data_IF_906999357014
#
_entry.id   IF_906999357014
#
_cell.length_a   1.000
_cell.length_b   1.000
_cell.length_c   1.000
_cell.angle_alpha   90.00
_cell.angle_beta   90.00
_cell.angle_gamma   90.00
#
_symmetry.space_group_name_H-M   'P 1'
#
loop_
_entity.id
_entity.type
_entity.pdbx_description
1 polymer ?
#
# COMPACT_ATOMS: atom_id res chain seq x y z
N UNK A 1 8.13 31.90 10.69
CA UNK A 1 8.19 30.88 9.11
C UNK A 1 9.15 30.04 8.69
N UNK A 2 10.54 30.96 9.23
CA UNK A 2 11.62 29.92 8.60
C UNK A 2 11.93 28.54 9.50
N UNK A 3 11.40 28.46 10.75
CA UNK A 3 11.43 26.87 11.48
C UNK A 3 10.74 25.81 10.80
N UNK A 4 9.62 26.09 10.36
CA UNK A 4 8.75 25.13 9.59
C UNK A 4 10.06 24.76 8.26
N UNK A 5 10.13 25.98 7.33
CA UNK A 5 11.19 25.48 6.40
C UNK A 5 11.93 24.55 7.02
N UNK A 6 12.81 24.16 8.12
CA UNK A 6 14.24 23.48 7.97
C UNK A 6 13.73 22.11 8.53
N UNK A 7 12.27 22.27 8.97
CA UNK A 7 11.50 20.78 9.44
C UNK A 7 11.09 20.19 8.49
N UNK A 8 10.91 20.87 7.27
CA UNK A 8 10.28 20.56 5.82
C UNK A 8 11.36 19.96 5.11
N UNK A 9 12.24 20.33 4.73
CA UNK A 9 13.39 20.50 4.51
C UNK A 9 14.65 19.11 5.53
N UNK A 10 14.53 19.15 6.96
CA UNK A 10 14.87 17.72 7.10
C UNK A 10 13.65 16.59 7.25
N UNK A 11 12.76 16.72 6.93
CA UNK A 11 11.72 15.50 6.95
C UNK A 11 11.86 14.72 5.31
N UNK A 12 12.13 16.00 4.28
CA UNK A 12 12.26 15.66 3.16
C UNK A 12 13.52 14.90 2.55
N UNK A 13 14.68 15.31 3.48
CA UNK A 13 15.94 14.19 3.36
C UNK A 13 15.85 13.06 4.59
N UNK A 14 15.28 13.09 5.11
CA UNK A 14 14.88 11.82 6.16
C UNK A 14 13.83 10.68 5.21
N UNK A 15 12.94 11.68 4.51
CA UNK A 15 12.24 10.44 3.04
C UNK A 15 13.42 9.69 1.74
N UNK A 16 13.72 10.75 1.67
CA UNK A 16 14.99 10.63 0.55
C UNK A 16 15.98 9.30 1.06
N UNK A 17 16.57 9.73 1.97
CA UNK A 17 17.41 8.58 2.75
C UNK A 17 16.76 7.55 2.92
N UNK A 18 15.56 7.52 3.04
CA UNK A 18 14.69 6.33 3.41
C UNK A 18 14.51 5.48 2.14
N UNK A 19 13.91 6.70 1.23
CA UNK A 19 13.77 5.70 0.14
C UNK A 19 14.96 5.39 -0.71
N UNK A 20 16.05 5.99 -0.56
CA UNK A 20 17.51 5.41 -1.28
C UNK A 20 17.55 3.55 -0.54
N UNK A 21 17.26 3.87 0.64
CA UNK A 21 17.26 2.67 1.64
C UNK A 21 16.46 1.76 0.68
N UNK A 22 15.18 1.78 1.08
CA UNK A 22 14.24 1.22 0.37
C UNK A 22 14.69 0.34 -0.90
N UNK A 23 14.81 1.09 -1.60
CA UNK A 23 15.69 0.97 -3.46
C UNK A 23 16.87 -0.37 -3.31
N UNK A 24 17.27 -0.72 -2.24
CA UNK A 24 18.65 -1.71 -1.93
C UNK A 24 18.25 -2.94 -1.50
N UNK A 25 17.06 -3.06 -0.72
CA UNK A 25 16.65 -4.20 -0.74
C UNK A 25 15.24 -4.98 -1.47
N UNK A 26 15.88 -6.23 -1.64
CA UNK A 26 15.31 -6.96 -2.54
C UNK A 26 13.75 -6.98 -2.63
N UNK A 27 13.44 -7.80 -4.03
CA UNK A 27 11.67 -7.34 -4.35
C UNK A 27 10.44 -8.37 -3.08
N UNK A 28 10.81 -9.14 -2.41
CA UNK A 28 10.85 -10.27 -1.29
C UNK A 28 10.30 -9.10 -0.27
N UNK A 29 11.28 -8.73 0.50
CA UNK A 29 10.90 -7.82 1.69
C UNK A 29 10.23 -6.82 1.38
N UNK A 30 10.55 -5.80 0.36
CA UNK A 30 9.55 -4.75 -0.38
C UNK A 30 7.92 -5.08 0.05
N UNK A 31 7.65 -5.99 -0.52
CA UNK A 31 6.67 -6.76 -0.59
C UNK A 31 5.70 -7.37 0.49
N UNK A 32 7.23 -7.80 1.50
CA UNK A 32 6.47 -8.02 2.95
C UNK A 32 6.43 -7.12 3.84
N UNK A 33 6.98 -5.73 3.36
CA UNK A 33 6.80 -4.62 4.39
C UNK A 33 5.00 -3.84 3.87
N UNK A 34 4.51 -4.29 2.50
CA UNK A 34 4.05 -3.74 1.55
C UNK A 34 2.51 -4.53 2.76
N UNK A 35 2.64 -5.36 2.26
CA UNK A 35 1.65 -6.67 2.95
C UNK A 35 1.65 -5.97 4.78
N UNK A 36 2.66 -6.01 4.97
CA UNK A 36 2.24 -5.40 6.46
C UNK A 36 1.61 -4.03 6.82
N UNK A 37 1.99 -3.24 5.53
CA UNK A 37 0.98 -1.98 5.90
C UNK A 37 -0.06 -2.28 5.67
N UNK A 38 -0.68 -3.08 4.48
CA UNK A 38 -2.02 -2.95 4.40
C UNK A 38 -2.69 -4.03 5.21
N UNK A 39 -2.16 -4.33 6.36
CA UNK A 39 -3.09 -5.45 7.25
C UNK A 39 -2.71 -4.50 8.21
N UNK A 40 -1.72 -3.28 8.72
CA UNK A 40 -2.42 -2.15 9.73
C UNK A 40 -3.24 -1.29 9.05
N UNK A 41 -3.70 -0.99 7.60
CA UNK A 41 -4.29 -0.17 7.78
C UNK A 41 -5.88 -0.80 7.58
N UNK A 42 -6.03 -1.62 7.55
CA UNK A 42 -6.75 -2.49 7.46
C UNK A 42 -7.73 -2.64 8.97
N UNK A 43 -6.70 -3.02 9.78
CA UNK A 43 -6.82 -2.81 10.97
C UNK A 43 -7.52 -2.29 11.88
N UNK A 44 -6.74 -0.81 11.77
CA UNK A 44 -7.03 0.29 11.90
C UNK A 44 -8.20 1.35 11.54
N UNK A 45 -8.88 1.09 10.16
CA UNK A 45 -10.01 0.97 9.43
C UNK A 45 -10.89 0.35 10.25
N UNK A 46 -10.57 -0.86 10.76
CA UNK A 46 -11.62 -1.41 11.30
C UNK A 46 -12.15 -1.11 12.75
N UNK A 47 -10.83 -0.65 13.75
CA UNK A 47 -10.57 -0.28 14.57
C UNK A 47 -11.51 1.23 14.98
N UNK A 48 -11.65 2.28 13.75
CA UNK A 48 -11.91 3.42 13.57
C UNK A 48 -13.65 3.16 13.33
N UNK A 49 -13.92 2.29 12.44
CA UNK A 49 -15.51 1.39 11.98
C UNK A 49 -16.01 1.11 13.14
N UNK A 50 -15.12 0.49 14.15
CA UNK A 50 -16.02 0.02 15.55
C UNK A 50 -16.02 1.33 16.66
N UNK A 51 -15.37 1.84 16.44
CA UNK A 51 -15.70 3.04 17.46
C UNK A 51 -16.84 4.28 17.15
N UNK A 52 -17.14 4.14 15.05
CA UNK A 52 -18.20 4.87 14.96
C UNK A 52 -19.12 4.01 15.55
N UNK A 53 -19.55 2.48 15.23
CA UNK A 53 -20.66 1.71 15.47
C UNK A 53 -20.98 2.16 17.12
N UNK A 54 -19.83 2.19 17.78
CA UNK A 54 -20.13 2.20 19.16
C UNK A 54 -20.89 3.16 19.74
N UNK A 55 -20.18 3.95 19.22
CA UNK A 55 -20.83 5.29 19.65
C UNK A 55 -22.77 5.73 18.84
N UNK A 56 -22.59 5.04 17.72
CA UNK A 56 -24.30 5.14 16.82
C UNK A 56 -25.03 4.35 17.95
N UNK A 57 -24.18 3.08 18.30
CA UNK A 57 -25.52 1.98 18.84
C UNK A 57 -25.74 2.75 20.65
N UNK A 58 -24.68 3.50 21.16
CA UNK A 58 -24.88 4.05 22.43
C UNK A 58 -26.25 5.27 22.50
N UNK A 59 -26.00 6.07 21.30
CA UNK A 59 -26.78 6.88 20.99
C UNK A 59 -28.66 6.73 20.33
N UNK A 60 -28.40 5.82 19.68
CA UNK A 60 -29.76 5.06 18.84
C UNK A 60 -30.52 4.35 20.57
N UNK A 61 -29.97 4.24 21.85
CA UNK A 61 -30.41 3.29 22.72
C UNK A 61 -31.07 4.27 23.44
N UNK A 62 -30.51 5.78 23.63
CA UNK A 62 -31.22 7.43 24.28
C UNK A 62 -32.40 7.50 23.57
N UNK A 63 -32.23 7.82 22.36
CA UNK A 63 -33.16 8.18 21.27
C UNK A 63 -34.58 7.45 21.53
N UNK A 64 -34.42 5.71 21.75
CA UNK A 64 -35.54 4.58 21.90
C UNK A 64 -36.32 4.64 23.14
N UNK A 65 -35.87 5.21 23.97
CA UNK A 65 -35.95 5.44 25.73
C UNK A 65 -36.78 7.07 25.98
N UNK A 66 -36.76 7.68 24.92
CA UNK A 66 -37.33 8.94 25.13
C UNK A 66 -38.48 9.36 23.89
N UNK A 67 -39.78 8.98 24.03
CA UNK A 67 -40.89 9.61 22.93
C UNK A 67 -41.11 8.78 22.03
N UNK A 68 -42.08 7.34 22.18
CA UNK A 68 -43.49 7.68 21.66
C UNK A 68 -44.24 9.27 20.91
N UNK A 69 -43.63 10.34 20.87
CA UNK A 69 -44.64 11.34 20.62
C UNK A 69 -44.01 11.87 19.68
N UNK A 70 -44.38 12.80 18.62
CA UNK A 70 -43.37 12.91 17.61
C UNK A 70 -42.84 14.51 16.93
N UNK A 71 -42.35 14.51 16.04
CA UNK A 71 -41.74 15.40 15.55
C UNK A 71 -40.53 16.31 15.89
N UNK A 72 -39.52 15.91 15.36
CA UNK A 72 -38.37 16.46 15.75
C UNK A 72 -37.15 16.36 14.77
N UNK A 73 -37.20 17.54 14.34
CA UNK A 73 -35.61 17.27 13.58
C UNK A 73 -34.39 17.24 14.59
N UNK A 74 -34.22 16.01 14.20
CA UNK A 74 -32.96 15.66 15.34
C UNK A 74 -31.72 16.32 14.80
N UNK A 75 -31.24 17.20 16.12
CA UNK A 75 -29.82 18.06 16.30
C UNK A 75 -29.02 17.11 16.12
N UNK A 76 -27.35 17.35 14.98
CA UNK A 76 -26.59 16.63 15.26
C UNK A 76 -26.12 16.50 16.10
N UNK A 77 -26.20 15.16 16.92
CA UNK A 77 -25.46 14.66 17.71
C UNK A 77 -24.17 15.00 17.94
N UNK A 78 -23.56 15.93 18.75
CA UNK A 78 -22.13 16.53 18.63
C UNK A 78 -21.17 15.19 18.99
N UNK A 79 -20.23 14.81 18.59
CA UNK A 79 -19.14 13.47 19.24
C UNK A 79 -18.96 14.03 20.44
N UNK A 80 -18.57 13.47 21.38
CA UNK A 80 -17.81 14.02 22.40
C UNK A 80 -16.48 14.13 22.10
N UNK A 81 -15.75 15.19 22.93
CA UNK A 81 -14.65 15.41 22.71
C UNK A 81 -13.28 14.30 22.57
N UNK A 82 -13.67 13.60 23.13
CA UNK A 82 -12.25 12.10 23.27
C UNK A 82 -12.85 11.67 22.19
N UNK A 83 -13.66 11.02 21.74
CA UNK A 83 -14.08 10.51 20.46
C UNK A 83 -14.01 11.17 19.66
N UNK A 84 -14.14 12.39 19.24
CA UNK A 84 -13.68 13.06 17.94
C UNK A 84 -11.99 12.63 18.15
N UNK A 85 -11.59 13.56 18.84
CA UNK A 85 -9.99 13.42 18.95
C UNK A 85 -9.39 11.98 18.54
N UNK A 86 -9.57 10.75 19.25
CA UNK A 86 -9.78 9.00 18.76
C UNK A 86 -9.88 8.87 17.61
N UNK A 87 -10.91 9.39 16.92
CA UNK A 87 -11.18 9.02 15.78
C UNK A 87 -10.17 9.97 14.27
N UNK A 88 -9.52 11.34 14.53
CA UNK A 88 -8.79 11.83 14.35
C UNK A 88 -7.43 11.81 13.99
N UNK A 89 -7.22 10.45 15.21
CA UNK A 89 -5.46 9.89 15.85
C UNK A 89 -6.06 8.62 14.53
N UNK A 90 -7.17 8.33 14.70
CA UNK A 90 -6.57 6.79 13.86
C UNK A 90 -7.24 7.25 12.09
N UNK A 91 -7.76 8.00 12.00
CA UNK A 91 -7.72 8.88 10.73
C UNK A 91 -6.59 9.67 9.97
N UNK A 92 -5.58 10.20 11.01
CA UNK A 92 -4.09 10.34 10.39
C UNK A 92 -3.40 9.20 10.33
N UNK A 93 -3.17 8.65 11.34
CA UNK A 93 -2.25 7.37 11.27
C UNK A 93 -2.73 6.36 9.91
N UNK A 94 -3.85 5.91 9.53
CA UNK A 94 -4.32 5.76 8.09
C UNK A 94 -3.76 6.42 7.34
N UNK A 95 -3.80 7.69 7.04
CA UNK A 95 -3.62 8.71 5.89
C UNK A 95 -1.74 8.22 5.96
N UNK A 96 -1.01 8.15 6.97
CA UNK A 96 0.28 7.85 6.50
C UNK A 96 0.52 6.76 6.29
N UNK A 97 0.11 5.79 7.19
CA UNK A 97 0.12 4.28 5.97
C UNK A 97 -0.44 3.83 4.90
N UNK A 98 -0.93 4.78 4.54
CA UNK A 98 -1.67 4.60 3.07
C UNK A 98 -0.53 5.42 1.78
N UNK A 99 0.22 6.37 2.77
CA UNK A 99 0.82 7.49 1.63
C UNK A 99 2.54 6.17 1.68
N UNK A 100 2.81 5.85 3.31
CA UNK A 100 4.09 4.90 3.04
C UNK A 100 3.77 4.25 2.41
N UNK A 101 2.45 2.85 1.86
CA UNK A 101 2.41 1.98 1.19
C UNK A 101 2.68 2.50 -0.23
N UNK A 102 1.87 3.65 -0.98
CA UNK A 102 2.19 4.10 -1.66
C UNK A 102 3.44 4.72 -2.36
N UNK A 103 4.45 4.82 -1.54
CA UNK A 103 5.71 5.31 -1.37
C UNK A 103 6.55 3.45 -2.08
N UNK A 104 5.63 2.67 -0.90
CA UNK A 104 6.25 1.21 -1.59
C UNK A 104 5.88 0.65 -2.51
N UNK A 105 4.87 0.73 -3.04
CA UNK A 105 4.48 0.90 -4.66
C UNK A 105 5.52 1.20 -5.54
N UNK A 106 5.41 2.23 -5.68
CA UNK A 106 6.47 3.06 -6.32
C UNK A 106 8.15 2.18 -6.35
N UNK A 107 8.10 2.45 -4.87
CA UNK A 107 9.71 1.50 -4.85
C UNK A 107 9.30 0.19 -5.37
N UNK A 108 8.87 -0.53 -5.52
CA UNK A 108 8.28 -1.94 -5.78
C UNK A 108 8.52 -2.17 -7.72
N UNK A 109 7.83 -0.83 -7.85
CA UNK A 109 7.49 -0.96 -9.32
C UNK A 109 8.97 -0.71 -9.90
N UNK A 110 9.67 0.51 -9.55
CA UNK A 110 10.85 0.99 -10.06
C UNK A 110 12.07 -0.04 -9.83
N UNK A 111 12.05 -1.25 -8.49
CA UNK A 111 12.87 -2.11 -8.09
C UNK A 111 12.99 -3.41 -9.00
N UNK A 112 14.09 -2.95 -10.06
CA UNK A 112 14.67 -4.37 -11.53
C UNK A 112 14.84 -5.71 -10.71
N UNK A 113 14.15 -6.64 -11.12
CA UNK A 113 13.92 -7.96 -9.72
C UNK A 113 15.41 -8.74 -10.41
N UNK A 114 15.85 -9.59 -9.57
CA UNK A 114 17.41 -9.75 -10.08
C UNK A 114 17.41 -11.40 -10.33
N UNK A 115 16.29 -12.48 -10.03
CA UNK A 115 15.80 -13.39 -10.24
C UNK A 115 14.43 -13.96 -10.90
N UNK A 116 14.57 -15.24 -11.02
CA UNK A 116 13.14 -15.45 -11.58
C UNK A 116 12.19 -15.59 -10.59
N UNK A 117 12.22 -15.82 -9.53
CA UNK A 117 11.51 -15.81 -8.50
C UNK A 117 11.23 -14.46 -7.63
N UNK A 118 11.58 -13.69 -8.13
CA UNK A 118 11.46 -11.72 -7.99
C UNK A 118 10.97 -11.38 -9.05
N UNK A 119 11.08 -11.56 -10.42
CA UNK A 119 9.91 -11.78 -11.51
C UNK A 119 8.70 -11.75 -11.29
N UNK A 120 8.62 -13.19 -10.75
CA UNK A 120 6.75 -13.49 -10.41
C UNK A 120 6.28 -13.31 -9.51
N UNK A 121 7.05 -12.38 -8.13
CA UNK A 121 6.83 -11.90 -7.10
C UNK A 121 6.25 -10.38 -8.16
N UNK A 122 6.68 -9.62 -8.30
CA UNK A 122 6.36 -8.48 -8.89
C UNK A 122 5.14 -8.08 -9.94
N UNK A 123 5.17 -9.88 -10.97
CA UNK A 123 4.43 -9.67 -11.70
C UNK A 123 3.05 -10.25 -10.69
N UNK A 124 2.79 -10.83 -9.76
CA UNK A 124 1.92 -11.29 -8.53
C UNK A 124 1.14 -9.76 -8.07
N UNK A 125 2.47 -8.95 -7.83
CA UNK A 125 2.02 -7.57 -6.98
C UNK A 125 1.59 -6.66 -8.45
N UNK A 126 2.02 -6.82 -9.52
CA UNK A 126 1.02 -5.64 -10.43
C UNK A 126 -0.13 -6.32 -10.49
N UNK A 127 -0.51 -7.56 -10.93
CA UNK A 127 -1.40 -8.21 -11.06
C UNK A 127 -2.45 -7.78 -9.73
N UNK A 128 -1.89 -8.00 -8.75
CA UNK A 128 -2.97 -7.54 -7.34
C UNK A 128 -3.48 -6.01 -7.74
N UNK A 129 -2.37 -5.05 -8.13
CA UNK A 129 -2.21 -3.74 -8.17
C UNK A 129 -3.57 -3.17 -8.97
N UNK A 130 -3.88 -3.43 -10.54
CA UNK A 130 -4.72 -4.16 -11.57
C UNK A 130 -5.84 -4.51 -10.93
N UNK A 131 -6.26 -5.66 -10.03
CA UNK A 131 -7.31 -6.11 -9.41
C UNK A 131 -8.28 -5.14 -8.06
N UNK A 132 -7.10 -4.45 -7.47
CA UNK A 132 -7.13 -3.62 -6.40
C UNK A 132 -7.78 -1.87 -7.26
N UNK A 133 -7.76 -2.05 -8.75
CA UNK A 133 -8.42 -1.20 -9.36
C UNK A 133 -7.34 0.34 -9.82
N UNK A 134 -5.73 -0.02 -9.23
CA UNK A 134 -4.59 0.71 -9.66
C UNK A 134 -4.82 0.98 -10.48
N UNK A 135 -4.71 2.35 -11.95
CA UNK A 135 -4.31 2.73 -12.83
C UNK A 135 -2.68 2.97 -13.36
N UNK A 136 -2.16 1.81 -14.01
CA UNK A 136 -0.73 1.95 -14.00
C UNK A 136 -0.94 2.45 -16.20
N UNK A 137 -0.14 3.30 -16.14
CA UNK A 137 0.38 3.69 -17.44
C UNK A 137 0.62 2.38 -18.40
N UNK A 138 0.05 2.43 -19.63
CA UNK A 138 0.30 1.52 -20.55
C UNK A 138 1.29 0.99 -20.88
N UNK A 139 2.35 2.36 -21.25
CA UNK A 139 3.83 2.46 -21.42
C UNK A 139 4.65 2.23 -20.06
N UNK A 140 4.07 2.72 -18.99
CA UNK A 140 5.06 2.06 -17.70
C UNK A 140 4.71 0.58 -17.51
N UNK A 141 3.78 0.20 -17.78
CA UNK A 141 3.36 -1.18 -17.38
C UNK A 141 3.98 -2.27 -18.77
N UNK A 142 3.89 -2.19 -20.02
CA UNK A 142 5.04 -2.52 -20.52
C UNK A 142 6.80 -2.55 -20.17
N UNK A 143 7.08 -2.05 -19.78
CA UNK A 143 8.39 -2.19 -19.66
C UNK A 143 8.07 -2.30 -18.32
N UNK A 144 7.55 -2.70 -17.46
CA UNK A 144 7.70 -3.33 -15.99
C UNK A 144 7.55 -4.61 -16.11
N UNK A 145 6.89 -5.31 -17.32
CA UNK A 145 6.84 -6.67 -18.14
C UNK A 145 8.22 -6.71 -18.88
N UNK A 146 8.65 -6.23 -19.36
CA UNK A 146 9.86 -6.34 -20.36
C UNK A 146 11.00 -6.25 -18.66
N UNK A 147 10.85 -5.66 -17.94
CA UNK A 147 12.03 -5.89 -16.64
C UNK A 147 12.03 -7.24 -16.52
N UNK A 148 10.36 -7.74 -15.96
CA UNK A 148 10.60 -8.83 -15.51
C UNK A 148 10.95 -10.33 -16.55
N UNK A 149 10.67 -10.04 -17.99
CA UNK A 149 10.89 -10.60 -18.56
C UNK A 149 12.64 -11.13 -19.52
N UNK A 150 13.36 -9.84 -18.91
CA UNK A 150 14.82 -10.22 -19.46
C UNK A 150 15.38 -10.75 -18.53
N UNK A 151 15.00 -11.00 -17.51
CA UNK A 151 16.02 -12.34 -16.45
C UNK A 151 15.46 -13.57 -17.37
N UNK A 152 14.34 -14.23 -18.14
CA UNK A 152 13.92 -15.27 -18.79
C UNK A 152 14.93 -15.49 -20.33
N UNK A 153 15.78 -14.28 -20.02
CA UNK A 153 16.37 -14.22 -21.67
C UNK A 153 17.93 -14.73 -20.90
N UNK A 154 18.04 -15.79 -20.20
CA UNK A 154 19.21 -16.85 -20.11
C UNK A 154 19.80 -17.04 -21.28
N UNK A 155 21.34 -16.79 -21.82
CA UNK A 155 22.07 -17.16 -22.90
C UNK A 155 21.54 -18.59 -23.04
N UNK A 156 21.17 -18.74 -24.66
CA UNK A 156 21.08 -20.38 -25.19
C UNK A 156 22.34 -20.82 -24.29
N UNK A 157 22.20 -22.10 -23.94
CA UNK A 157 23.57 -22.96 -24.01
C UNK A 157 23.98 -22.97 -25.29
N UNK A 158 25.31 -22.50 -25.72
CA UNK A 158 25.87 -22.38 -27.10
C UNK A 158 26.04 -23.79 -28.01
N UNK A 159 25.61 -24.36 -28.96
CA UNK A 159 25.94 -25.46 -29.60
C UNK A 159 26.59 -26.21 -29.56
N UNK A 160 26.54 -27.24 -29.02
CA UNK A 160 27.34 -28.29 -28.75
C UNK A 160 26.24 -29.73 -28.41
N UNK A 161 26.40 -30.12 -29.81
CA UNK A 161 26.46 -31.68 -30.22
C UNK A 161 25.50 -32.22 -31.07
N UNK A 162 25.69 -31.50 -32.35
CA UNK A 162 25.37 -32.61 -33.49
C UNK A 162 26.70 -32.46 -34.53
N UNK A 163 27.23 -33.34 -33.85
CA UNK A 163 28.51 -33.78 -34.88
C UNK A 163 28.47 -35.67 -34.90
N UNK A 164 27.55 -36.46 -34.60
CA UNK A 164 27.64 -37.45 -35.09
C UNK A 164 26.55 -37.92 -35.59
N UNK A 165 25.96 -38.03 -36.67
CA UNK A 165 25.44 -39.27 -37.86
C UNK A 165 26.17 -38.54 -39.17
N UNK A 166 27.50 -39.10 -39.45
CA UNK A 166 28.02 -39.64 -40.66
C UNK A 166 28.53 -40.70 -40.21
N UNK A 167 28.94 -42.02 -40.17
CA UNK A 167 29.17 -43.20 -40.37
C UNK A 167 28.99 -44.39 -39.38
N UNK A 168 27.76 -45.21 -39.97
CA UNK A 168 28.21 -46.63 -40.47
C UNK A 168 26.99 -46.85 -40.99
#
# INVERSE_FOLDING_TARGET
MLKYKEEIEHAALELAERNGMLKRLPIEELLSRHRYMEELCERLSGEQQALKTAFHQVNGHIDTRVGADESEMSEPVSLPTELAADLEELETEIRIYQYQMKVLQEVIQETAPSDLSESMLKLKFLSKLMSDGIEIDPEAFAQLIEDCAEITNLPDPAPATLSLVRAH
#
